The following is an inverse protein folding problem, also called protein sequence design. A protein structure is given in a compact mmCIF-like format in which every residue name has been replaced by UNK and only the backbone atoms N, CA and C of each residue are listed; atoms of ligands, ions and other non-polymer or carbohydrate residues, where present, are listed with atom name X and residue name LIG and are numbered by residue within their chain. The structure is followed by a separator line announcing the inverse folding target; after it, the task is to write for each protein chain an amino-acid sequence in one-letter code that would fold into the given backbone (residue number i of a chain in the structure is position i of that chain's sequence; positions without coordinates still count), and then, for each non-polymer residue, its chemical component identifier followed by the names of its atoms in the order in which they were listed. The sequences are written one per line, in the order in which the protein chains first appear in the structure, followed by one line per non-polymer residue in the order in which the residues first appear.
data_IF_570276664388
#
_entry.id   IF_570276664388
#
_cell.length_a   1.000
_cell.length_b   1.000
_cell.length_c   1.000
_cell.angle_alpha   90.00
_cell.angle_beta   90.00
_cell.angle_gamma   90.00
#
_symmetry.space_group_name_H-M   'P 1'
#
loop_
_entity.id
_entity.type
_entity.pdbx_description
1 polymer ?
#
# COMPACT_ATOMS: atom_id res chain seq x y z
N UNK A 1 -19.97 26.30 -21.41
CA UNK A 1 -18.96 27.69 -22.41
C UNK A 1 -17.98 28.24 -21.47
N UNK A 2 -16.92 28.60 -21.76
CA UNK A 2 -16.01 29.15 -21.42
C UNK A 2 -15.14 28.45 -20.36
N UNK A 3 -15.48 26.95 -20.59
CA UNK A 3 -14.33 25.68 -19.91
C UNK A 3 -13.68 25.03 -20.30
N UNK A 4 -12.76 24.63 -20.37
CA UNK A 4 -11.20 23.97 -20.84
C UNK A 4 -12.22 22.56 -20.64
N UNK A 5 -11.85 21.36 -21.77
CA UNK A 5 -11.82 20.32 -21.84
C UNK A 5 -10.75 19.42 -21.54
N UNK A 6 -10.09 18.66 -20.61
CA UNK A 6 -8.83 17.81 -20.52
C UNK A 6 -8.95 16.69 -20.21
N UNK A 7 -8.54 15.73 -20.75
CA UNK A 7 -8.40 14.50 -20.13
C UNK A 7 -8.20 14.61 -18.67
N UNK A 8 -8.78 13.02 -18.20
CA UNK A 8 -9.19 12.66 -16.67
C UNK A 8 -7.70 12.52 -16.19
N UNK A 9 -7.38 13.44 -15.24
CA UNK A 9 -6.04 12.85 -14.31
C UNK A 9 -6.09 11.37 -13.83
N UNK A 10 -4.78 10.67 -14.07
CA UNK A 10 -4.67 9.52 -13.44
C UNK A 10 -3.39 9.81 -12.33
N UNK A 11 -4.11 9.02 -11.59
CA UNK A 11 -3.05 8.92 -10.04
C UNK A 11 -2.73 7.68 -9.88
N UNK A 12 -1.68 7.54 -9.90
CA UNK A 12 -1.08 6.01 -9.59
C UNK A 12 -0.13 5.60 -8.87
N UNK A 13 0.05 6.48 -7.75
CA UNK A 13 0.32 6.29 -6.49
C UNK A 13 0.29 6.55 -5.61
N UNK A 14 -1.09 5.82 -4.86
CA UNK A 14 -1.63 6.14 -3.50
C UNK A 14 -2.09 5.03 -2.81
N UNK A 15 -2.23 5.26 -1.46
CA UNK A 15 -2.53 4.11 -0.41
C UNK A 15 -3.99 4.93 0.83
N UNK A 16 -4.97 4.94 -0.41
CA UNK A 16 -6.57 5.38 0.27
C UNK A 16 -7.19 4.77 0.48
N UNK A 17 -6.50 3.73 1.22
CA UNK A 17 -7.68 2.86 1.74
C UNK A 17 -6.73 2.21 3.99
N UNK A 18 -7.28 3.28 4.87
CA UNK A 18 -6.39 3.10 6.08
C UNK A 18 -7.32 3.69 7.00
N UNK A 19 -6.84 3.40 8.13
CA UNK A 19 -7.77 3.94 9.87
C UNK A 19 -6.83 4.59 10.03
N UNK A 20 -7.40 5.61 10.99
CA UNK A 20 -7.09 6.76 11.72
C UNK A 20 -6.84 7.32 10.78
N UNK A 21 -5.84 8.75 11.25
CA UNK A 21 -5.10 9.80 10.98
C UNK A 21 -4.17 9.97 11.42
N UNK A 22 -3.19 10.96 11.20
CA UNK A 22 -1.65 11.20 11.72
C UNK A 22 -1.26 12.65 11.88
N UNK A 23 -2.84 12.96 11.74
CA UNK A 23 -2.59 14.66 12.04
C UNK A 23 -1.48 15.71 12.75
N UNK A 24 -1.28 14.54 14.28
CA UNK A 24 -0.65 14.66 15.48
C UNK A 24 0.76 14.86 15.40
N UNK A 25 0.98 13.85 14.02
CA UNK A 25 2.67 13.92 13.80
C UNK A 25 3.15 15.16 12.66
N UNK A 26 2.30 15.88 11.74
CA UNK A 26 2.23 16.62 11.28
C UNK A 26 2.59 18.05 11.99
N UNK A 27 2.26 18.22 13.18
CA UNK A 27 2.30 19.58 14.19
C UNK A 27 4.19 18.62 15.09
N UNK A 28 4.23 17.72 15.49
CA UNK A 28 5.20 17.26 15.84
C UNK A 28 6.61 17.34 15.35
N UNK A 29 6.58 17.37 13.65
CA UNK A 29 7.60 17.53 12.65
C UNK A 29 7.32 18.84 12.36
N UNK A 30 6.71 19.54 12.55
CA UNK A 30 6.64 21.06 12.48
C UNK A 30 7.49 21.59 13.91
N UNK A 31 7.51 20.92 15.16
CA UNK A 31 8.25 20.98 16.15
C UNK A 31 9.79 20.85 16.22
N UNK A 32 10.31 20.38 15.04
CA UNK A 32 11.47 19.55 14.86
C UNK A 32 11.56 18.27 15.37
N UNK A 33 10.28 17.51 16.20
CA UNK A 33 10.22 16.20 16.26
C UNK A 33 11.31 15.04 15.29
N UNK A 34 12.65 14.51 15.42
CA UNK A 34 12.83 13.44 14.14
C UNK A 34 11.84 12.17 14.08
N UNK A 35 12.30 11.99 13.08
CA UNK A 35 11.12 10.60 12.62
C UNK A 35 11.01 9.06 13.71
N UNK A 36 12.22 9.39 14.08
CA UNK A 36 12.41 8.51 15.34
C UNK A 36 12.14 9.18 16.47
N UNK A 37 11.49 10.46 17.07
CA UNK A 37 11.19 10.43 18.35
C UNK A 37 9.54 10.47 17.92
N UNK A 38 9.06 10.08 16.90
CA UNK A 38 7.32 10.37 16.55
C UNK A 38 7.53 8.73 16.51
N UNK A 39 8.52 7.95 16.03
CA UNK A 39 8.04 6.48 15.85
C UNK A 39 8.09 5.52 17.75
N UNK A 40 9.02 6.35 18.58
CA UNK A 40 8.63 6.08 20.09
C UNK A 40 7.94 6.38 20.20
N UNK A 41 6.92 7.70 19.79
CA UNK A 41 5.61 7.71 20.69
C UNK A 41 4.34 6.92 19.90
N UNK A 42 4.83 5.90 19.55
CA UNK A 42 3.70 5.05 18.78
C UNK A 42 3.30 5.38 17.26
N UNK A 43 4.22 6.91 16.96
CA UNK A 43 3.76 7.15 15.61
C UNK A 43 4.37 6.52 14.27
N UNK A 44 4.03 6.61 12.91
CA UNK A 44 4.72 6.12 11.63
C UNK A 44 3.61 5.36 11.51
N UNK A 45 4.10 4.65 10.45
CA UNK A 45 3.07 3.41 9.93
C UNK A 45 2.43 2.43 10.81
N UNK A 46 3.55 2.06 11.97
CA UNK A 46 2.91 1.30 13.21
C UNK A 46 1.35 1.97 13.13
N UNK A 47 1.36 3.05 14.10
CA UNK A 47 -0.30 3.58 14.18
C UNK A 47 -1.16 3.65 12.84
N UNK A 48 -1.17 3.53 12.02
CA UNK A 48 -1.89 3.35 10.86
C UNK A 48 -2.48 1.84 10.70
N UNK A 49 -1.11 0.76 10.85
CA UNK A 49 -1.33 -0.62 10.74
C UNK A 49 -2.21 -0.78 11.98
N UNK A 50 -2.00 -0.67 13.19
CA UNK A 50 -2.88 -0.67 13.98
C UNK A 50 -4.46 -0.47 14.22
N UNK A 51 -4.57 0.76 13.36
CA UNK A 51 -5.54 1.59 13.51
C UNK A 51 -6.42 0.53 12.04
N UNK A 52 -6.09 -0.31 11.50
CA UNK A 52 -6.35 -0.46 10.52
C UNK A 52 -6.88 -1.95 10.72
N UNK A 53 -6.19 -2.43 11.54
CA UNK A 53 -6.52 -3.29 11.90
C UNK A 53 -7.63 -3.40 12.75
N UNK A 54 -7.99 -2.49 13.59
CA UNK A 54 -9.27 -2.47 14.23
C UNK A 54 -10.04 -1.91 13.41
N UNK A 55 -10.29 -1.12 12.65
CA UNK A 55 -11.43 -0.85 11.58
C UNK A 55 -12.08 -1.71 10.81
N UNK A 56 -13.38 -1.43 11.02
CA UNK A 56 -14.46 -2.40 10.16
C UNK A 56 -14.40 -2.14 8.66
N UNK A 57 -14.84 -2.95 7.76
CA UNK A 57 -14.67 -3.01 6.74
C UNK A 57 -15.93 -1.76 5.82
N UNK A 58 -16.62 -1.39 6.76
CA UNK A 58 -18.07 -0.37 6.53
C UNK A 58 -16.87 1.35 7.28
N UNK A 59 -16.49 0.93 7.70
CA UNK A 59 -15.51 2.31 8.31
C UNK A 59 -14.46 2.61 7.37
N UNK A 60 -13.72 1.63 6.69
CA UNK A 60 -12.68 1.97 5.75
C UNK A 60 -13.74 2.24 4.17
N UNK A 61 -14.55 1.72 4.18
CA UNK A 61 -15.38 2.11 3.03
C UNK A 61 -15.99 3.32 3.17
N UNK A 62 -16.55 3.81 4.08
CA UNK A 62 -16.95 5.09 4.22
C UNK A 62 -15.70 6.30 3.85
N UNK A 63 -14.64 6.58 4.81
CA UNK A 63 -13.24 6.50 4.82
C UNK A 63 -12.76 6.83 3.24
N UNK A 64 -12.95 5.99 2.68
CA UNK A 64 -12.44 5.37 0.99
C UNK A 64 -13.37 6.24 -0.06
N UNK A 65 -14.70 6.36 0.08
CA UNK A 65 -15.80 6.90 -0.42
C UNK A 65 -15.21 8.69 -0.55
N UNK A 66 -14.88 9.22 0.97
CA UNK A 66 -14.86 10.58 1.28
C UNK A 66 -13.36 11.00 0.87
N UNK A 67 -12.13 10.15 0.37
CA UNK A 67 -11.07 10.32 0.03
C UNK A 67 -11.26 10.35 -1.36
N UNK A 68 -11.90 9.48 -2.38
CA UNK A 68 -12.08 9.43 -3.39
C UNK A 68 -12.96 10.75 -4.25
N UNK A 69 -13.93 11.16 -3.36
CA UNK A 69 -14.58 12.06 -4.12
C UNK A 69 -13.56 13.34 -3.98
N UNK A 70 -12.78 13.57 -2.95
CA UNK A 70 -11.92 14.23 -2.43
C UNK A 70 -11.08 14.54 -4.01
N UNK A 71 -10.38 13.12 -4.29
CA UNK A 71 -9.55 13.26 -5.63
C UNK A 71 -10.33 13.69 -7.11
N UNK A 72 -11.95 13.05 -7.06
CA UNK A 72 -12.67 13.27 -8.21
C UNK A 72 -12.51 14.52 -7.82
N UNK A 73 -12.70 15.81 -6.85
CA UNK A 73 -13.18 17.08 -7.05
C UNK A 73 -11.74 18.14 -7.78
N UNK A 74 -10.32 16.95 -7.42
CA UNK A 74 -9.53 17.53 -8.32
C UNK A 74 -9.07 17.01 -9.62
N UNK A 75 -10.18 16.50 -10.42
CA UNK A 75 -9.80 16.23 -12.02
C UNK A 75 -9.26 14.56 -12.17
N UNK A 76 -9.17 13.83 -11.05
CA UNK A 76 -8.36 12.70 -10.56
C UNK A 76 -9.96 11.54 -11.25
N UNK A 77 -9.80 10.68 -12.66
CA UNK A 77 -10.57 9.94 -12.69
C UNK A 77 -10.32 8.19 -12.72
N UNK A 78 -8.97 7.77 -12.73
CA UNK A 78 -8.30 6.98 -12.48
C UNK A 78 -6.83 6.67 -10.89
N UNK A 79 -6.97 5.74 -10.39
CA UNK A 79 -6.39 5.95 -8.97
C UNK A 79 -5.77 4.76 -9.01
N UNK A 80 -4.92 4.18 -8.10
CA UNK A 80 -4.03 3.27 -7.86
C UNK A 80 -4.79 3.13 -6.57
N UNK A 81 -4.99 1.90 -6.25
CA UNK A 81 -5.55 1.74 -4.89
C UNK A 81 -4.67 0.46 -3.84
N UNK A 82 -3.60 1.41 -3.32
CA UNK A 82 -3.00 0.27 -2.30
C UNK A 82 -3.40 -0.44 -0.84
N UNK A 83 -3.31 -2.07 -0.96
CA UNK A 83 -3.65 -2.37 0.41
C UNK A 83 -2.09 -2.11 1.23
N UNK A 84 -1.59 -2.58 2.13
CA UNK A 84 -0.52 -2.62 3.04
C UNK A 84 -0.43 -1.92 4.57
N UNK A 85 -1.32 -1.55 4.73
CA UNK A 85 -1.82 -1.43 6.13
C UNK A 85 -2.53 -2.52 7.32
N UNK A 86 -2.36 -3.53 6.68
CA UNK A 86 -2.30 -4.89 7.56
C UNK A 86 -1.57 -5.43 7.88
N UNK A 87 -0.68 -5.78 7.29
CA UNK A 87 1.00 -6.60 7.38
C UNK A 87 -0.04 -8.45 7.73
N UNK A 88 -0.83 -8.09 8.02
CA UNK A 88 -1.60 -9.67 7.89
C UNK A 88 -2.31 -10.07 6.68
N UNK A 89 -2.90 -11.08 6.58
CA UNK A 89 -3.80 -11.57 5.58
C UNK A 89 -5.45 -11.18 6.26
N UNK A 90 -5.63 -10.79 6.90
CA UNK A 90 -7.38 -11.08 7.14
C UNK A 90 -7.13 -9.51 6.97
N UNK A 91 -6.28 -8.07 7.43
CA UNK A 91 -6.57 -7.13 7.20
C UNK A 91 -6.02 -6.83 5.64
N UNK A 92 -5.11 -7.20 4.82
CA UNK A 92 -4.81 -6.88 3.65
C UNK A 92 -5.98 -7.34 2.40
N UNK A 93 -6.64 -8.60 3.05
CA UNK A 93 -7.91 -9.24 2.17
C UNK A 93 -8.77 -8.30 2.33
N UNK A 94 -9.04 -7.81 3.43
CA UNK A 94 -10.09 -6.59 3.92
C UNK A 94 -10.11 -4.97 3.01
N UNK A 95 -8.73 -4.79 3.03
CA UNK A 95 -8.49 -3.75 2.62
C UNK A 95 -8.66 -3.82 1.06
N UNK A 96 -8.18 -4.78 0.45
CA UNK A 96 -8.77 -4.87 -1.18
C UNK A 96 -9.87 -5.49 -1.84
N UNK A 97 -10.56 -6.03 -0.47
CA UNK A 97 -12.19 -6.01 -1.05
C UNK A 97 -12.80 -4.92 -0.75
N UNK A 98 -12.48 -3.89 0.12
CA UNK A 98 -12.85 -2.57 -0.02
C UNK A 98 -12.40 -1.61 -0.92
N UNK A 99 -11.79 -2.27 -1.28
CA UNK A 99 -11.00 -1.21 -2.74
C UNK A 99 -11.48 -2.06 -4.03
N UNK A 100 -11.77 -3.02 -4.13
CA UNK A 100 -12.91 -3.54 -5.54
C UNK A 100 -14.61 -3.40 -5.04
N UNK A 101 -14.90 -3.09 -3.75
CA UNK A 101 -16.30 -2.70 -3.70
C UNK A 101 -16.46 -1.32 -4.26
N UNK A 102 -15.36 -0.58 -3.67
CA UNK A 102 -15.53 0.99 -4.01
C UNK A 102 -14.80 0.80 -5.50
N UNK A 103 -14.27 0.39 -6.54
CA UNK A 103 -14.55 0.23 -7.78
C UNK A 103 -15.76 0.08 -8.81
N UNK A 104 -16.66 -0.88 -7.92
CA UNK A 104 -18.04 -0.90 -8.33
C UNK A 104 -19.08 -0.31 -8.02
N UNK A 105 -18.90 0.99 -7.16
CA UNK A 105 -19.47 1.88 -6.54
C UNK A 105 -19.53 3.18 -7.09
N UNK A 106 -18.30 3.58 -7.26
CA UNK A 106 -17.48 5.24 -7.54
C UNK A 106 -17.54 5.06 -8.65
N UNK A 107 -17.56 6.65 -8.99
CA UNK A 107 -16.96 6.96 -10.69
C UNK A 107 -15.23 6.94 -11.03
N UNK A 108 -14.74 6.74 -9.82
CA UNK A 108 -13.28 6.90 -10.11
C UNK A 108 -13.28 5.21 -10.78
N UNK A 109 -12.29 4.91 -11.82
CA UNK A 109 -11.41 3.60 -12.08
C UNK A 109 -10.76 3.33 -10.98
N UNK A 110 -10.58 2.47 -9.99
CA UNK A 110 -9.59 1.93 -9.48
C UNK A 110 -8.57 0.44 -9.67
N UNK A 111 -7.62 1.01 -9.93
CA UNK A 111 -6.67 -0.35 -9.88
C UNK A 111 -5.91 -0.62 -9.09
N UNK A 112 -6.27 -2.04 -8.14
CA UNK A 112 -6.22 -2.44 -6.70
C UNK A 112 -4.53 -2.88 -7.23
N UNK A 113 -3.50 -2.99 -6.03
CA UNK A 113 -2.35 -3.60 -5.71
C UNK A 113 -2.39 -3.89 -4.47
N UNK A 114 -1.67 -4.95 -3.94
CA UNK A 114 -1.43 -5.92 -3.13
C UNK A 114 0.02 -5.46 -3.12
N UNK A 115 0.06 -4.48 -1.36
CA UNK A 115 1.42 -4.13 -0.71
C UNK A 115 1.69 -4.97 0.45
N UNK A 116 1.36 -6.03 0.79
CA UNK A 116 1.52 -6.99 2.21
C UNK A 116 2.92 -6.71 2.62
N UNK A 117 3.96 -6.35 1.82
CA UNK A 117 5.70 -6.09 2.24
C UNK A 117 5.77 -4.61 1.96
N UNK A 118 4.68 -3.82 3.05
CA UNK A 118 5.29 -2.59 2.73
C UNK A 118 5.75 -2.02 4.35
N UNK A 119 5.73 -2.93 5.24
CA UNK A 119 7.14 -2.90 5.83
C UNK A 119 6.60 -4.45 6.81
N UNK A 120 7.40 -4.35 8.25
CA UNK A 120 8.03 -5.55 8.33
C UNK A 120 7.28 -5.52 10.26
N UNK A 121 6.39 -6.27 10.08
CA UNK A 121 5.29 -6.07 11.82
C UNK A 121 6.21 -6.75 12.69
N UNK A 122 5.93 -6.47 14.20
CA UNK A 122 6.66 -6.47 15.24
C UNK A 122 7.05 -7.56 15.35
N UNK A 123 5.78 -9.29 14.82
CA UNK A 123 6.25 -10.28 15.48
C UNK A 123 7.39 -10.98 14.19
N UNK A 124 7.44 -10.18 13.12
CA UNK A 124 8.48 -10.88 12.49
C UNK A 124 9.92 -9.70 12.01
N UNK A 125 9.99 -8.94 13.00
CA UNK A 125 11.83 -8.14 13.36
C UNK A 125 12.77 -9.24 13.63
N UNK A 126 13.40 -9.24 12.17
CA UNK A 126 14.97 -9.94 12.67
C UNK A 126 14.57 -11.29 11.99
N UNK A 127 13.38 -11.63 11.47
CA UNK A 127 13.00 -12.87 10.41
C UNK A 127 11.93 -12.29 9.49
N UNK A 128 12.41 -11.12 8.64
CA UNK A 128 12.25 -10.61 7.41
C UNK A 128 11.85 -11.84 6.35
N UNK A 129 13.08 -12.92 6.30
CA UNK A 129 12.37 -13.72 5.03
C UNK A 129 11.87 -14.58 5.32
N UNK A 130 11.29 -14.79 6.76
CA UNK A 130 9.84 -15.53 7.55
C UNK A 130 8.57 -14.94 6.85
N UNK A 131 8.81 -13.81 6.90
CA UNK A 131 7.45 -13.19 6.65
C UNK A 131 7.46 -12.97 4.99
N UNK A 132 8.23 -12.35 4.66
CA UNK A 132 8.22 -13.13 2.72
C UNK A 132 7.93 -14.04 2.26
N UNK A 133 8.49 -14.94 3.03
CA UNK A 133 7.34 -16.72 2.70
C UNK A 133 6.01 -16.86 3.29
N UNK A 134 5.85 -16.08 4.41
CA UNK A 134 4.48 -16.34 4.87
C UNK A 134 3.39 -15.38 3.57
N UNK A 135 3.71 -14.30 2.93
CA UNK A 135 3.47 -13.65 1.77
C UNK A 135 3.34 -14.14 0.75
N UNK A 136 4.28 -14.89 0.33
CA UNK A 136 4.13 -15.74 -0.78
C UNK A 136 3.29 -16.89 -1.15
N UNK A 137 3.46 -18.19 0.22
CA UNK A 137 2.86 -18.91 0.59
C UNK A 137 1.44 -18.90 1.16
N UNK A 138 1.00 -17.60 1.54
CA UNK A 138 0.15 -17.81 2.65
C UNK A 138 -1.19 -16.87 1.59
N UNK A 139 -1.04 -15.48 1.85
CA UNK A 139 -1.19 -14.24 1.09
C UNK A 139 -1.82 -14.18 -0.05
N UNK A 140 -0.68 -14.16 -0.88
CA UNK A 140 -0.87 -14.09 -2.14
C UNK A 140 -1.56 -15.05 -2.99
N UNK A 141 -1.62 -16.44 -2.72
CA UNK A 141 -2.39 -17.04 -3.34
C UNK A 141 -3.79 -16.76 -2.70
N UNK A 142 -3.96 -16.65 -1.77
CA UNK A 142 -5.26 -16.13 -1.68
C UNK A 142 -5.94 -14.75 -2.62
N UNK A 143 -4.92 -13.90 -2.53
CA UNK A 143 -5.66 -12.73 -3.08
C UNK A 143 -5.84 -12.57 -5.01
N UNK A 144 -4.85 -13.45 -5.37
CA UNK A 144 -4.69 -13.94 -6.70
C UNK A 144 -5.76 -14.88 -6.89
N UNK A 145 -6.52 -16.20 -6.55
CA UNK A 145 -7.51 -16.90 -6.33
C UNK A 145 -8.77 -16.02 -6.67
N UNK A 146 -8.57 -15.33 -5.56
CA UNK A 146 -9.86 -14.06 -5.67
C UNK A 146 -9.85 -13.17 -6.06
N UNK A 147 -8.49 -12.85 -7.37
CA UNK A 147 -9.23 -11.89 -8.32
C UNK A 147 -9.22 -10.46 -7.28
N UNK A 148 -8.58 -10.55 -6.26
CA UNK A 148 -8.31 -8.89 -5.37
C UNK A 148 -7.49 -7.77 -5.83
N UNK A 149 -6.60 -8.29 -6.54
CA UNK A 149 -5.42 -7.32 -6.99
C UNK A 149 -4.83 -7.55 -8.10
N UNK A 150 -4.74 -6.12 -8.90
CA UNK A 150 -3.94 -6.67 -10.38
C UNK A 150 -2.63 -6.57 -10.04
N UNK A 151 -1.98 -6.03 -9.65
CA UNK A 151 -0.49 -5.36 -9.20
C UNK A 151 -0.02 -5.90 -7.99
N UNK A 152 1.00 -6.85 -7.69
CA UNK A 152 1.90 -6.72 -6.60
C UNK A 152 3.29 -5.95 -5.82
N UNK A 153 3.10 -5.30 -5.03
CA UNK A 153 4.38 -4.63 -4.71
C UNK A 153 5.02 -4.54 -3.72
N UNK A 154 6.47 -3.94 -3.31
CA UNK A 154 7.01 -4.26 -2.20
C UNK A 154 8.09 -2.96 -1.65
N UNK A 155 7.83 -2.87 -0.59
CA UNK A 155 8.78 -1.68 -0.21
C UNK A 155 10.78 -2.18 -0.13
N UNK A 156 10.98 -2.16 -1.23
CA UNK A 156 12.71 -2.55 -1.03
C UNK A 156 13.15 -1.12 -0.94
N UNK A 157 13.51 -1.38 0.49
CA UNK A 157 14.26 -0.06 1.39
C UNK A 157 15.14 -0.54 3.11
N UNK A 158 16.48 0.19 2.87
CA UNK A 158 16.99 0.19 4.32
C UNK A 158 16.10 -0.44 5.35
N UNK A 159 15.75 -1.46 6.12
CA UNK A 159 15.61 -1.67 7.13
C UNK A 159 14.35 -1.77 7.00
N UNK A 160 13.66 -2.47 6.11
CA UNK A 160 12.74 -3.04 5.18
C UNK A 160 12.76 -4.01 4.95
N UNK A 161 12.53 -4.13 3.12
CA UNK A 161 12.63 -5.03 2.83
C UNK A 161 14.47 -4.98 1.78
N UNK A 162 15.12 -6.05 1.31
CA UNK A 162 16.33 -5.81 0.92
C UNK A 162 16.15 -5.99 -0.31
N UNK A 163 16.92 -6.24 -1.38
CA UNK A 163 16.73 -6.14 -3.15
C UNK A 163 16.51 -7.83 -3.35
N UNK A 164 17.01 -8.46 -2.55
CA UNK A 164 17.26 -10.53 -2.41
C UNK A 164 15.61 -10.45 -1.95
N UNK A 165 15.42 -9.89 -0.92
CA UNK A 165 13.90 -10.37 -0.66
C UNK A 165 12.76 -9.86 -1.40
N UNK A 166 13.03 -8.61 -1.73
CA UNK A 166 11.76 -7.91 -2.83
C UNK A 166 11.88 -8.60 -3.79
N UNK A 167 13.00 -9.21 -4.29
CA UNK A 167 13.18 -10.39 -5.64
C UNK A 167 12.51 -11.51 -6.12
N UNK A 168 12.69 -11.94 -4.62
CA UNK A 168 11.74 -13.13 -4.00
C UNK A 168 10.56 -13.26 -3.88
N UNK A 169 10.31 -11.96 -3.90
CA UNK A 169 8.43 -11.90 -3.37
C UNK A 169 7.66 -11.41 -4.96
N UNK A 170 8.32 -10.88 -5.74
CA UNK A 170 7.98 -10.26 -7.05
C UNK A 170 7.77 -11.34 -7.69
N UNK A 171 9.17 -12.08 -7.88
CA UNK A 171 8.91 -13.45 -8.58
C UNK A 171 8.00 -14.21 -8.46
N UNK A 172 7.59 -14.59 -7.24
CA UNK A 172 5.97 -14.96 -6.80
C UNK A 172 5.14 -14.43 -7.27
N UNK A 173 5.75 -13.17 -7.06
CA UNK A 173 4.30 -12.29 -7.94
C UNK A 173 3.47 -12.82 -8.88
N UNK A 174 4.88 -12.60 -10.12
CA UNK A 174 4.59 -12.90 -11.42
C UNK A 174 4.32 -14.43 -11.24
N UNK A 175 4.55 -15.54 -10.33
CA UNK A 175 4.34 -16.89 -10.99
C UNK A 175 2.92 -17.25 -10.99
N UNK A 176 2.12 -16.29 -9.72
CA UNK A 176 1.22 -16.22 -9.61
C UNK A 176 0.14 -15.50 -10.42
N UNK A 177 0.59 -14.30 -11.50
CA UNK A 177 -0.17 -14.16 -12.37
C UNK A 177 0.03 -12.32 -12.21
N UNK A 178 0.66 -11.70 -10.76
CA UNK A 178 0.10 -10.34 -10.94
C UNK A 178 1.66 -9.36 -11.69
N UNK A 179 0.77 -8.25 -12.23
CA UNK A 179 1.74 -7.35 -12.28
C UNK A 179 2.89 -6.77 -11.35
N UNK A 180 3.69 -6.40 -11.39
CA UNK A 180 4.97 -6.09 -10.65
C UNK A 180 5.05 -4.44 -10.32
N UNK A 181 5.06 -4.22 -8.95
CA UNK A 181 5.66 -2.21 -8.40
C UNK A 181 6.71 -2.48 -7.72
N UNK A 182 7.00 -1.62 -7.80
CA UNK A 182 8.62 -1.84 -6.70
C UNK A 182 8.30 -0.08 -5.79
N UNK A 183 8.49 -0.05 -5.02
CA UNK A 183 9.00 1.59 -4.16
C UNK A 183 9.97 1.30 -3.87
N UNK A 184 11.00 1.97 -4.51
CA UNK A 184 12.64 1.95 -4.57
C UNK A 184 13.38 3.29 -4.55
N UNK A 185 14.04 3.05 -3.88
CA UNK A 185 15.37 3.97 -3.45
C UNK A 185 14.81 5.49 -2.71
N UNK A 186 13.93 5.34 -2.64
CA UNK A 186 12.90 6.07 -2.07
C UNK A 186 13.31 6.96 -0.82
N UNK A 187 14.47 6.59 1.05
CA UNK A 187 15.23 7.22 1.37
C UNK A 187 16.78 6.76 0.70
N UNK A 188 16.97 5.43 0.72
CA UNK A 188 18.19 5.16 0.73
C UNK A 188 18.45 4.53 -0.71
N UNK A 189 19.55 5.21 -1.62
CA UNK A 189 19.54 4.07 -3.35
C UNK A 189 20.27 2.88 -2.45
N UNK A 190 19.51 2.13 -2.65
CA UNK A 190 19.76 0.79 -2.26
C UNK A 190 19.97 -0.73 -3.78
N UNK A 191 19.87 -0.27 -4.95
CA UNK A 191 19.58 -0.54 -5.84
C UNK A 191 18.28 -1.29 -6.29
N UNK A 192 17.38 -0.49 -5.94
CA UNK A 192 15.73 -1.19 -6.35
C UNK A 192 15.21 -0.66 -7.45
N UNK A 193 15.84 0.16 -8.20
CA UNK A 193 15.73 0.55 -9.56
C UNK A 193 15.76 -0.08 -10.50
N UNK A 194 17.29 -0.80 -10.15
CA UNK A 194 18.17 -1.92 -11.08
C UNK A 194 17.17 -3.06 -10.69
N UNK A 195 16.86 -3.38 -10.02
CA UNK A 195 16.14 -4.71 -9.43
C UNK A 195 14.80 -4.52 -10.47
N UNK A 196 14.06 -3.55 -10.27
CA UNK A 196 12.48 -3.41 -11.36
C UNK A 196 12.69 -3.60 -12.69
N UNK A 197 14.47 -3.14 -13.40
CA UNK A 197 14.54 -2.91 -14.81
C UNK A 197 15.21 -4.76 -15.06
N UNK A 198 15.80 -5.21 -13.95
CA UNK A 198 16.25 -6.26 -14.16
C UNK A 198 14.70 -7.68 -14.01
N UNK A 199 14.16 -6.94 -13.78
CA UNK A 199 11.87 -8.27 -13.71
C UNK A 199 11.36 -7.93 -14.67
N UNK A 200 11.64 -7.52 -15.51
CA UNK A 200 11.31 -7.00 -16.90
C UNK A 200 11.06 -7.72 -17.63
#
# INVERSE_FOLDING_TARGET
RNKAVLPGIVDSHTHFIFGGYRAEEFAWRLRGDSYMDIMKRGGGIASTVQATRAASADELLQAGIKRLDSMLSFGVTTVEGKSGYGLDQDTEIKQLEVINHLDGIHYLDIVPTFLGAHAVPDDYKGREDDFVDYLIDAVMPQVAERNLAEYCDVFCEKNVFSVSQSRRLLTGARELGFKIKLHADEIVQLGGAELAAGLH
#
